data_IF_788484283517
#
_entry.id   IF_788484283517
#
_cell.length_a   1.000
_cell.length_b   1.000
_cell.length_c   1.000
_cell.angle_alpha   90.00
_cell.angle_beta   90.00
_cell.angle_gamma   90.00
#
_symmetry.space_group_name_H-M   'P 1'
#
loop_
_entity.id
_entity.type
_entity.pdbx_description
1 polymer ?
#
# COMPACT_ATOMS: atom_id res chain seq x y z
N UNK A 1 -61.43 -55.95 -21.83
CA UNK A 1 -61.62 -54.07 -22.07
C UNK A 1 -60.92 -53.87 -20.71
N UNK A 2 -59.79 -52.84 -21.07
CA UNK A 2 -59.16 -51.93 -19.83
C UNK A 2 -58.29 -52.83 -19.03
N UNK A 3 -56.64 -52.74 -19.86
CA UNK A 3 -55.17 -53.02 -18.90
C UNK A 3 -54.40 -52.72 -19.75
N UNK A 4 -53.54 -51.13 -20.28
CA UNK A 4 -52.84 -50.63 -20.96
C UNK A 4 -52.30 -49.62 -21.36
N UNK A 5 -52.77 -48.67 -20.39
CA UNK A 5 -52.41 -47.11 -20.51
C UNK A 5 -51.40 -46.55 -19.69
N UNK A 6 -51.66 -47.24 -18.34
CA UNK A 6 -51.01 -46.79 -16.42
C UNK A 6 -49.32 -46.76 -16.78
N UNK A 7 -48.61 -47.43 -17.64
CA UNK A 7 -47.80 -47.80 -17.87
C UNK A 7 -46.35 -46.72 -18.47
N UNK A 8 -46.85 -45.88 -19.46
CA UNK A 8 -46.30 -44.76 -20.55
C UNK A 8 -45.91 -43.34 -19.49
N UNK A 9 -46.64 -43.04 -18.26
CA UNK A 9 -46.99 -42.08 -17.70
C UNK A 9 -45.49 -41.77 -16.06
N UNK A 10 -45.27 -43.05 -15.91
CA UNK A 10 -44.24 -43.68 -14.48
C UNK A 10 -42.77 -43.52 -15.62
N UNK A 11 -42.96 -43.40 -16.51
CA UNK A 11 -41.30 -43.46 -17.18
C UNK A 11 -40.81 -41.82 -17.99
N UNK A 12 -41.99 -41.01 -18.05
CA UNK A 12 -41.69 -39.50 -18.13
C UNK A 12 -41.65 -38.75 -16.67
N UNK A 13 -42.11 -39.34 -15.81
CA UNK A 13 -42.06 -38.76 -14.56
C UNK A 13 -40.54 -38.70 -14.14
N UNK A 14 -40.06 -40.21 -14.17
CA UNK A 14 -38.94 -40.48 -13.50
C UNK A 14 -37.78 -39.70 -14.15
N UNK A 15 -37.78 -39.60 -15.35
CA UNK A 15 -36.45 -38.67 -16.13
C UNK A 15 -36.53 -37.32 -16.02
N UNK A 16 -38.10 -36.51 -15.85
CA UNK A 16 -38.01 -35.64 -15.49
C UNK A 16 -37.44 -34.92 -13.66
N UNK A 17 -37.32 -36.01 -13.12
CA UNK A 17 -36.86 -35.46 -11.23
C UNK A 17 -35.29 -35.67 -11.65
N UNK A 18 -34.81 -36.69 -12.65
CA UNK A 18 -33.42 -36.63 -12.68
C UNK A 18 -32.50 -35.29 -13.18
N UNK A 19 -33.47 -35.36 -14.14
CA UNK A 19 -32.64 -34.09 -14.45
C UNK A 19 -32.78 -32.55 -13.93
N UNK A 20 -34.22 -32.42 -13.23
CA UNK A 20 -33.79 -31.75 -12.05
C UNK A 20 -32.69 -31.25 -11.48
N UNK A 21 -32.36 -32.48 -10.28
CA UNK A 21 -31.12 -32.87 -9.43
C UNK A 21 -29.98 -32.50 -10.11
N UNK A 22 -29.59 -33.01 -10.85
CA UNK A 22 -28.54 -32.42 -12.03
C UNK A 22 -28.24 -31.53 -12.03
N UNK A 23 -29.38 -30.29 -12.70
CA UNK A 23 -29.39 -28.97 -12.83
C UNK A 23 -29.24 -28.02 -11.52
N UNK A 24 -30.00 -28.66 -10.25
CA UNK A 24 -29.36 -28.37 -9.03
C UNK A 24 -28.12 -28.56 -8.10
N UNK A 25 -28.15 -29.65 -8.46
CA UNK A 25 -26.51 -30.15 -8.16
C UNK A 25 -25.31 -29.56 -8.77
N UNK A 26 -25.23 -28.59 -10.49
CA UNK A 26 -24.68 -27.97 -10.85
C UNK A 26 -24.31 -26.54 -9.99
N UNK A 27 -25.76 -25.71 -9.20
CA UNK A 27 -25.93 -24.75 -9.03
C UNK A 27 -25.03 -24.25 -7.82
N UNK A 28 -24.37 -25.65 -6.89
CA UNK A 28 -23.93 -25.28 -5.47
C UNK A 28 -22.14 -25.49 -5.90
N UNK A 29 -22.09 -25.01 -7.33
CA UNK A 29 -20.22 -24.52 -7.26
C UNK A 29 -20.24 -23.59 -6.66
N UNK A 30 -19.72 -23.31 -5.50
CA UNK A 30 -19.49 -21.90 -4.71
C UNK A 30 -18.68 -21.44 -5.19
N UNK A 31 -18.25 -20.65 -6.40
CA UNK A 31 -17.15 -20.03 -6.72
C UNK A 31 -16.44 -18.68 -5.60
N UNK A 32 -15.70 -19.79 -4.82
CA UNK A 32 -14.69 -18.90 -3.78
C UNK A 32 -13.63 -17.55 -4.57
N UNK A 33 -14.87 -16.43 -5.02
CA UNK A 33 -13.76 -15.53 -5.09
C UNK A 33 -12.23 -15.76 -4.39
N UNK A 34 -11.31 -15.66 -5.12
CA UNK A 34 -10.37 -15.10 -4.36
C UNK A 34 -10.24 -14.23 -3.58
N UNK A 35 -9.57 -13.94 -2.39
CA UNK A 35 -9.73 -12.66 -1.35
C UNK A 35 -8.79 -12.22 -2.20
N UNK A 36 -8.89 -10.69 -2.63
CA UNK A 36 -8.27 -9.29 -2.67
C UNK A 36 -6.65 -9.09 -2.40
N UNK A 37 -5.72 -9.50 -3.08
CA UNK A 37 -4.62 -9.38 -2.90
C UNK A 37 -3.77 -7.95 -2.77
N UNK A 38 -2.97 -7.45 -1.29
CA UNK A 38 -2.48 -6.61 -1.15
C UNK A 38 -1.89 -5.75 -2.16
N UNK A 39 -1.47 -4.72 -3.10
CA UNK A 39 -0.50 -4.38 -3.70
C UNK A 39 0.60 -3.36 -2.81
N UNK A 40 1.63 -4.15 -2.57
CA UNK A 40 2.75 -3.53 -1.42
C UNK A 40 3.42 -2.29 -2.02
N UNK A 41 4.20 -1.26 -1.75
CA UNK A 41 5.35 -0.89 -2.25
C UNK A 41 6.49 -1.38 -2.16
N UNK A 42 7.82 -1.12 -2.38
CA UNK A 42 9.00 -1.67 -2.50
C UNK A 42 9.56 -0.67 -3.23
N UNK A 43 10.25 -0.46 -1.73
CA UNK A 43 11.17 0.91 -1.59
C UNK A 43 12.71 0.78 -1.37
N UNK A 44 13.30 1.06 -2.59
CA UNK A 44 14.77 0.64 -3.26
C UNK A 44 15.56 2.34 -3.18
N UNK A 45 16.02 2.25 -1.86
CA UNK A 45 17.23 3.62 -1.99
C UNK A 45 18.08 3.12 -3.11
N UNK A 46 18.45 4.29 -4.43
CA UNK A 46 19.54 4.13 -5.29
C UNK A 46 20.95 4.74 -4.73
N UNK A 47 21.81 4.40 -5.48
CA UNK A 47 22.94 4.78 -4.78
C UNK A 47 23.16 6.66 -5.41
N UNK A 48 24.09 7.10 -4.41
CA UNK A 48 24.21 8.68 -3.86
C UNK A 48 24.79 8.85 -5.14
N UNK A 49 24.36 10.27 -5.63
CA UNK A 49 24.92 11.13 -6.91
C UNK A 49 25.29 12.41 -6.86
N UNK A 50 25.88 13.20 -7.34
CA UNK A 50 26.72 14.32 -7.34
C UNK A 50 26.89 14.67 -5.74
N UNK A 51 27.68 13.87 -5.63
CA UNK A 51 28.29 13.99 -3.99
C UNK A 51 29.77 15.38 -3.87
N UNK A 52 29.45 15.58 -3.34
CA UNK A 52 30.26 17.45 -2.40
C UNK A 52 30.18 17.67 -1.30
N UNK A 53 31.26 18.52 -0.48
CA UNK A 53 31.54 18.92 0.70
C UNK A 53 31.48 20.19 0.88
N UNK A 54 30.35 21.11 1.35
CA UNK A 54 30.16 22.33 1.32
C UNK A 54 30.48 22.75 2.95
N UNK A 55 30.80 23.84 3.46
CA UNK A 55 30.97 24.50 4.75
C UNK A 55 29.49 25.69 4.78
N UNK A 56 28.50 25.01 5.62
CA UNK A 56 27.26 25.48 5.80
C UNK A 56 26.93 26.18 7.37
N UNK A 57 26.30 27.44 7.36
CA UNK A 57 25.89 28.18 8.78
C UNK A 57 24.28 28.35 8.97
N UNK A 58 23.81 28.22 7.92
CA UNK A 58 22.66 28.34 7.69
C UNK A 58 21.59 27.05 7.56
N UNK A 59 22.50 25.51 7.35
CA UNK A 59 21.54 24.41 6.86
C UNK A 59 22.58 23.11 7.44
N UNK A 60 21.68 22.02 7.37
CA UNK A 60 21.79 21.05 7.51
C UNK A 60 21.84 20.29 8.89
N UNK A 61 20.82 20.63 10.26
CA UNK A 61 20.12 20.35 11.35
C UNK A 61 21.62 21.21 12.43
N UNK A 62 22.04 22.18 12.01
CA UNK A 62 22.41 23.38 13.06
C UNK A 62 22.60 23.33 14.22
N UNK A 63 23.16 23.09 15.54
CA UNK A 63 23.08 23.23 16.63
C UNK A 63 23.09 24.28 17.42
N UNK A 64 23.77 25.21 16.42
CA UNK A 64 23.50 26.89 16.63
C UNK A 64 23.81 27.51 15.65
N UNK A 65 22.74 28.67 14.83
CA UNK A 65 23.20 29.14 14.04
C UNK A 65 24.19 29.92 13.95
N UNK A 66 24.85 30.48 12.68
CA UNK A 66 26.00 31.02 12.80
C UNK A 66 27.26 30.31 12.77
N UNK A 67 27.43 28.86 13.47
CA UNK A 67 28.52 28.23 13.31
C UNK A 67 28.76 27.25 12.21
N UNK A 68 29.97 27.32 11.52
CA UNK A 68 30.04 26.65 10.34
C UNK A 68 29.78 25.01 10.50
N UNK A 69 29.19 24.53 9.71
CA UNK A 69 29.29 23.19 9.58
C UNK A 69 29.85 22.52 7.91
N UNK A 70 30.40 21.72 8.58
CA UNK A 70 31.16 20.76 7.38
C UNK A 70 29.66 19.94 6.61
N UNK A 71 29.44 19.97 5.38
CA UNK A 71 28.29 18.75 5.23
C UNK A 71 28.33 18.21 4.31
N UNK A 72 28.68 16.59 4.12
CA UNK A 72 28.71 15.62 3.07
C UNK A 72 27.08 15.99 2.39
N UNK A 73 27.13 16.41 1.48
CA UNK A 73 26.19 16.99 0.35
C UNK A 73 26.23 15.41 -1.02
N UNK A 74 25.11 15.50 -1.22
CA UNK A 74 24.62 14.39 -2.31
C UNK A 74 22.99 14.32 -2.84
N UNK A 75 22.81 13.62 -3.90
CA UNK A 75 21.40 13.42 -3.82
C UNK A 75 21.55 12.26 -3.96
N UNK A 76 20.10 11.88 -3.24
CA UNK A 76 19.28 10.96 -2.23
C UNK A 76 17.92 10.62 -3.37
N UNK A 77 17.97 9.30 -4.44
CA UNK A 77 16.80 8.69 -5.04
C UNK A 77 16.48 7.56 -4.36
N UNK A 78 14.71 7.35 -4.40
CA UNK A 78 14.39 6.36 -3.94
C UNK A 78 13.28 6.09 -4.80
N UNK A 79 13.54 4.66 -5.61
CA UNK A 79 12.39 4.30 -6.35
C UNK A 79 11.47 3.44 -5.73
N UNK A 80 10.07 3.29 -6.19
CA UNK A 80 9.02 2.13 -6.18
C UNK A 80 9.22 1.17 -6.84
N UNK A 81 9.99 -0.18 -6.39
CA UNK A 81 9.89 -1.24 -7.76
C UNK A 81 8.67 -2.10 -7.24
N UNK A 82 8.26 -1.94 -5.95
CA UNK A 82 6.94 -2.56 -5.78
C UNK A 82 5.52 -2.34 -6.58
N UNK A 83 4.77 -3.22 -7.17
CA UNK A 83 3.25 -3.28 -7.92
C UNK A 83 2.43 -2.18 -6.68
N UNK A 84 2.19 -1.77 -5.56
CA UNK A 84 1.43 -1.00 -4.74
C UNK A 84 2.17 0.46 -4.90
N UNK A 85 1.52 1.59 -4.51
CA UNK A 85 1.86 2.93 -4.35
C UNK A 85 1.96 3.13 -3.16
N UNK A 86 2.91 4.04 -3.09
CA UNK A 86 3.64 4.99 -1.61
C UNK A 86 2.45 5.77 -1.63
N UNK A 87 1.42 5.33 -0.35
CA UNK A 87 0.36 6.36 -0.72
C UNK A 87 0.50 6.98 1.32
N UNK A 88 1.01 7.82 1.55
CA UNK A 88 0.80 7.90 3.14
C UNK A 88 -0.20 9.80 3.24
N UNK A 89 -1.30 9.12 4.39
CA UNK A 89 -2.15 10.22 4.70
C UNK A 89 -1.87 11.02 5.80
N UNK A 90 -2.26 12.10 6.52
CA UNK A 90 -2.18 12.87 7.88
C UNK A 90 -3.26 12.60 8.36
N UNK A 91 -3.35 12.60 9.43
CA UNK A 91 -4.82 13.21 10.31
C UNK A 91 -4.36 14.30 11.59
N UNK A 92 -4.63 14.68 12.03
CA UNK A 92 -4.79 15.24 13.65
C UNK A 92 -6.24 15.73 14.31
N UNK A 93 -6.23 15.92 15.17
CA UNK A 93 -7.34 16.19 15.82
C UNK A 93 -7.36 17.89 15.93
N UNK A 94 -6.59 18.44 15.55
CA UNK A 94 -6.43 20.16 16.16
C UNK A 94 -4.66 20.43 15.37
N UNK A 95 -4.70 21.79 15.21
CA UNK A 95 -3.48 22.55 14.32
C UNK A 95 -2.22 22.33 15.44
N UNK A 96 -2.68 21.68 17.04
CA UNK A 96 -1.72 22.19 18.20
C UNK A 96 -1.08 20.65 18.20
N UNK A 97 -2.12 19.52 17.65
CA UNK A 97 -1.60 17.57 17.80
C UNK A 97 0.03 17.79 16.60
N UNK A 98 0.48 16.79 16.77
CA UNK A 98 1.47 16.11 15.97
C UNK A 98 0.24 15.68 14.87
N UNK A 99 0.55 15.66 13.67
CA UNK A 99 -0.11 14.66 12.53
C UNK A 99 0.74 13.42 12.12
N UNK A 100 -0.08 12.62 12.88
CA UNK A 100 -0.17 11.33 12.66
C UNK A 100 -0.33 10.38 11.27
N UNK A 101 0.87 9.60 10.36
CA UNK A 101 0.54 9.45 9.20
C UNK A 101 0.16 7.57 9.15
N UNK A 102 -0.87 7.72 8.36
CA UNK A 102 -1.10 6.08 8.28
C UNK A 102 -0.82 5.79 6.43
N UNK A 103 -0.57 4.80 6.41
CA UNK A 103 -0.49 4.16 4.71
C UNK A 103 -1.73 3.40 3.88
N UNK A 104 -1.78 4.32 3.19
CA UNK A 104 -3.19 3.68 2.44
C UNK A 104 -2.45 2.28 1.22
N UNK A 105 -2.81 0.83 1.54
CA UNK A 105 -2.35 -0.35 1.10
C UNK A 105 -4.11 -0.50 0.54
N UNK A 106 -3.37 -0.46 -1.15
CA UNK A 106 -4.30 -1.02 -2.32
C UNK A 106 -4.01 -2.24 -2.30
N UNK A 107 -5.28 -3.33 -2.68
CA UNK A 107 -5.52 -4.49 -2.88
C UNK A 107 -5.99 -4.32 -4.89
N UNK A 108 -5.89 -5.62 -5.42
CA UNK A 108 -5.66 -6.53 -6.51
C UNK A 108 -7.18 -5.83 -7.46
N UNK A 109 -8.07 -5.34 -6.33
CA UNK A 109 -9.43 -5.20 -6.48
C UNK A 109 -9.78 -3.80 -6.82
N UNK A 110 -9.01 -2.87 -6.56
CA UNK A 110 -9.13 -1.71 -5.77
C UNK A 110 -9.74 -1.12 -4.26
N UNK A 111 -10.02 -2.06 -3.90
CA UNK A 111 -10.23 -1.66 -2.29
C UNK A 111 -8.95 -1.19 -1.36
N UNK A 112 -9.56 -1.17 -0.76
CA UNK A 112 -7.98 -0.75 0.47
C UNK A 112 -8.04 -0.34 1.52
N UNK A 113 -6.93 -0.51 2.60
CA UNK A 113 -7.16 -0.84 3.59
C UNK A 113 -5.67 0.62 4.52
N UNK A 114 -6.04 1.13 5.50
CA UNK A 114 -5.40 2.42 6.00
C UNK A 114 -4.81 1.36 7.24
N UNK A 115 -3.23 1.47 7.28
CA UNK A 115 -2.15 0.54 8.06
C UNK A 115 -1.36 1.88 8.94
N UNK A 116 -1.62 1.67 10.17
CA UNK A 116 -0.79 2.69 11.35
C UNK A 116 0.74 2.54 10.54
N UNK A 117 1.09 4.24 10.70
CA UNK A 117 2.22 4.31 10.92
C UNK A 117 2.98 4.80 11.92
N UNK A 118 4.18 4.61 12.72
CA UNK A 118 4.93 5.01 13.81
C UNK A 118 5.40 6.49 12.66
N UNK A 119 5.42 6.91 11.49
CA UNK A 119 5.61 8.03 11.10
C UNK A 119 4.49 9.46 11.58
N UNK A 120 5.67 10.77 11.28
CA UNK A 120 4.67 11.77 11.18
C UNK A 120 4.38 12.55 10.23
N UNK A 121 4.00 13.70 10.11
CA UNK A 121 3.97 14.60 9.12
C UNK A 121 4.21 15.94 9.68
N UNK A 122 5.34 16.58 9.49
CA UNK A 122 5.85 18.17 9.84
C UNK A 122 5.54 18.92 8.60
N UNK A 123 4.94 20.30 8.99
CA UNK A 123 4.97 20.96 7.43
C UNK A 123 6.64 21.92 8.10
N UNK A 124 6.99 21.88 6.45
CA UNK A 124 8.11 22.47 6.40
C UNK A 124 8.54 23.74 5.95
N UNK A 125 8.89 25.03 6.45
CA UNK A 125 8.70 25.95 5.65
C UNK A 125 10.43 26.68 5.75
N UNK A 126 11.76 25.87 5.92
CA UNK A 126 13.01 25.89 6.03
C UNK A 126 13.82 26.22 5.37
N UNK A 127 13.03 25.14 3.91
CA UNK A 127 14.29 25.04 3.06
C UNK A 127 13.26 25.46 1.79
N UNK A 128 12.52 26.19 1.38
CA UNK A 128 11.16 26.75 0.74
C UNK A 128 10.69 25.98 -0.06
N UNK A 129 10.44 25.32 0.73
CA UNK A 129 9.19 24.43 0.48
C UNK A 129 8.16 24.52 1.46
N UNK A 130 6.64 24.54 0.75
CA UNK A 130 5.70 24.64 1.20
C UNK A 130 4.94 23.32 1.75
N UNK A 131 5.01 22.85 2.04
CA UNK A 131 4.71 20.84 2.30
C UNK A 131 5.19 20.39 3.43
N UNK A 132 4.02 19.07 3.22
CA UNK A 132 4.02 18.36 4.78
C UNK A 132 5.19 17.52 4.38
N UNK A 133 6.16 16.81 5.05
CA UNK A 133 7.34 16.21 5.44
C UNK A 133 6.92 15.18 6.07
N UNK A 134 6.97 14.12 5.11
CA UNK A 134 6.90 12.54 6.16
C UNK A 134 8.57 12.19 6.75
N UNK A 135 8.41 12.49 7.93
CA UNK A 135 9.42 12.12 9.04
C UNK A 135 9.98 10.72 9.13
N UNK A 136 11.14 10.38 9.13
CA UNK A 136 11.76 9.28 8.95
C UNK A 136 11.86 8.22 8.01
N UNK A 137 11.77 9.11 6.62
CA UNK A 137 11.13 8.49 4.84
C UNK A 137 12.70 7.55 4.83
N UNK A 138 14.12 8.13 5.06
CA UNK A 138 15.16 7.65 4.84
C UNK A 138 15.86 7.59 5.70
N UNK A 139 17.36 6.78 6.11
CA UNK A 139 18.31 6.69 6.73
C UNK A 139 19.65 7.09 6.40
N UNK A 140 20.44 7.87 6.69
CA UNK A 140 21.62 8.35 5.46
C UNK A 140 22.27 8.17 6.83
N UNK A 141 23.80 7.27 6.76
CA UNK A 141 25.18 7.04 7.48
C UNK A 141 26.39 6.56 6.69
N UNK A 142 27.33 7.43 7.29
CA UNK A 142 28.64 7.02 7.04
C UNK A 142 29.48 6.15 7.60
N UNK A 143 30.03 5.20 6.55
CA UNK A 143 30.71 3.92 7.71
C UNK A 143 31.92 4.26 6.97
N UNK A 144 33.24 3.47 7.97
CA UNK A 144 34.19 3.22 7.48
C UNK A 144 34.66 1.97 7.09
N UNK A 145 35.65 1.85 6.73
CA UNK A 145 35.78 -0.08 5.42
C UNK A 145 35.89 -0.97 6.88
N UNK A 146 35.68 -0.94 8.20
CA UNK A 146 36.61 -1.13 9.16
C UNK A 146 38.24 -1.53 8.94
#
# INVERSE_FOLDING_TARGET
MFTRKLSRIHAWLGLTLTVLGVVFASSMLTAHASSPTPLLPDLVADPPAGIFLETSTTEGGLKKTAEPQLLLRFNGYIHNLGPGAVDFRGSRKSTGEAMKAFQRVYNSDGSFKEEPSAAELLYASADGHEHWHLQRAAKYSLWNSA
#
